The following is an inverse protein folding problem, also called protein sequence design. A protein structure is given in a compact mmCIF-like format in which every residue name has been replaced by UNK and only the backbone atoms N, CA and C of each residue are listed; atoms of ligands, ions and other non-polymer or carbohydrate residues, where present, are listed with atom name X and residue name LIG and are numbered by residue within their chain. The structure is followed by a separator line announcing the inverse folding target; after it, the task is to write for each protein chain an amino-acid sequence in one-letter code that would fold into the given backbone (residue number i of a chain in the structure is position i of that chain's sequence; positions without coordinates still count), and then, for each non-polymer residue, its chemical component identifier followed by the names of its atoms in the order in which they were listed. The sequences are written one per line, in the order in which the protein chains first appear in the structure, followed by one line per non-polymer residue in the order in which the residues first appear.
data_IF_210673056032
#
_entry.id   IF_210673056032
#
_cell.length_a   1.000
_cell.length_b   1.000
_cell.length_c   1.000
_cell.angle_alpha   90.00
_cell.angle_beta   90.00
_cell.angle_gamma   90.00
#
_symmetry.space_group_name_H-M   'P 1'
#
loop_
_entity.id
_entity.type
_entity.pdbx_description
1 polymer ?
#
# COMPACT_ATOMS: atom_id res chain seq x y z
N UNK A 1 -27.26 2.43 -8.79
CA UNK A 1 -25.82 2.66 -9.79
C UNK A 1 -26.53 3.37 -11.52
N UNK A 2 -25.87 4.11 -11.79
CA UNK A 2 -26.10 5.04 -13.37
C UNK A 2 -24.93 4.76 -14.37
N UNK A 3 -24.98 5.21 -15.04
CA UNK A 3 -23.96 5.49 -16.03
C UNK A 3 -23.32 7.02 -15.81
N UNK A 4 -22.16 6.89 -15.89
CA UNK A 4 -21.74 8.43 -16.14
C UNK A 4 -22.20 9.21 -17.57
N UNK A 5 -21.81 10.92 -16.82
CA UNK A 5 -22.27 12.04 -17.71
C UNK A 5 -20.89 12.17 -18.22
N UNK A 6 -21.01 12.90 -19.63
CA UNK A 6 -20.12 13.31 -20.22
C UNK A 6 -18.84 14.19 -19.89
N UNK A 7 -19.11 15.17 -18.90
CA UNK A 7 -18.06 15.92 -18.19
C UNK A 7 -17.26 14.59 -17.22
N UNK A 8 -18.34 13.77 -16.38
CA UNK A 8 -17.67 12.56 -15.88
C UNK A 8 -17.10 12.12 -16.43
N UNK A 9 -16.94 11.03 -17.58
CA UNK A 9 -16.55 10.18 -18.19
C UNK A 9 -14.92 11.18 -18.63
N UNK A 10 -15.19 12.44 -19.50
CA UNK A 10 -14.00 13.18 -19.46
C UNK A 10 -13.01 13.23 -18.00
N UNK A 11 -13.44 13.71 -17.49
CA UNK A 11 -12.38 13.24 -16.27
C UNK A 11 -11.85 12.29 -15.53
N UNK A 12 -13.08 11.26 -15.50
CA UNK A 12 -12.04 9.98 -15.76
C UNK A 12 -11.42 9.63 -16.20
N UNK A 13 -11.21 9.89 -17.65
CA UNK A 13 -10.54 9.06 -19.37
C UNK A 13 -9.21 10.35 -18.53
N UNK A 14 -9.47 11.39 -18.77
CA UNK A 14 -8.04 12.35 -18.94
C UNK A 14 -7.54 11.63 -17.81
N UNK A 15 -7.97 11.49 -16.09
CA UNK A 15 -6.82 10.88 -15.42
C UNK A 15 -6.21 9.47 -15.56
N UNK A 16 -7.29 8.53 -15.99
CA UNK A 16 -6.44 7.49 -16.17
C UNK A 16 -5.46 7.49 -17.82
N UNK A 17 -6.02 8.25 -18.63
CA UNK A 17 -4.56 8.59 -19.77
C UNK A 17 -3.50 9.18 -19.48
N UNK A 18 -3.07 9.33 -18.18
CA UNK A 18 -2.08 10.24 -17.29
C UNK A 18 -1.22 9.16 -16.88
N UNK A 19 -1.94 7.75 -16.62
CA UNK A 19 -1.08 6.50 -16.53
C UNK A 19 -0.77 5.40 -17.65
N UNK A 20 -1.75 5.55 -18.31
CA UNK A 20 -1.76 4.56 -19.12
C UNK A 20 -1.51 4.93 -20.33
N UNK A 21 -1.96 6.03 -21.07
CA UNK A 21 -1.58 6.07 -22.10
C UNK A 21 -2.64 5.89 -23.29
N UNK A 22 -2.20 5.77 -24.52
CA UNK A 22 -3.13 5.11 -25.59
C UNK A 22 -3.53 3.50 -25.47
N UNK A 23 -2.73 3.17 -24.59
CA UNK A 23 -3.38 1.66 -23.66
C UNK A 23 -4.55 2.04 -23.25
N UNK A 24 -5.27 3.14 -23.20
CA UNK A 24 -6.40 3.06 -22.59
C UNK A 24 -7.46 2.56 -23.42
N UNK A 25 -7.15 2.43 -24.70
CA UNK A 25 -7.72 1.58 -25.42
C UNK A 25 -8.38 -0.02 -24.94
N UNK A 26 -7.40 -0.66 -24.45
CA UNK A 26 -7.20 -1.44 -23.91
C UNK A 26 -8.50 -1.94 -22.92
N UNK A 27 -8.36 -1.08 -21.95
CA UNK A 27 -9.28 -0.99 -20.57
C UNK A 27 -11.02 -0.75 -21.03
N UNK A 28 -11.31 0.02 -22.54
CA UNK A 28 -12.21 0.07 -22.81
C UNK A 28 -12.70 -1.15 -23.82
N UNK A 29 -12.01 -1.29 -24.58
CA UNK A 29 -12.52 -2.20 -26.13
C UNK A 29 -12.16 -3.77 -25.43
N UNK A 30 -12.10 -4.00 -24.15
CA UNK A 30 -11.13 -5.74 -23.77
C UNK A 30 -12.51 -6.17 -23.78
N UNK A 31 -13.06 -7.06 -24.20
CA UNK A 31 -13.87 -8.21 -24.17
C UNK A 31 -14.37 -8.77 -22.88
N UNK A 32 -15.12 -9.17 -22.04
CA UNK A 32 -15.55 -9.44 -20.76
C UNK A 32 -16.38 -10.80 -21.15
N UNK A 33 -15.94 -11.64 -20.36
CA UNK A 33 -16.04 -13.23 -20.12
C UNK A 33 -16.68 -13.68 -19.11
N UNK A 34 -16.96 -12.29 -18.36
CA UNK A 34 -18.29 -12.69 -16.99
C UNK A 34 -19.61 -12.78 -17.52
N UNK A 35 -20.12 -14.11 -16.69
CA UNK A 35 -21.27 -14.13 -16.88
C UNK A 35 -21.37 -15.11 -17.78
N UNK A 36 -23.07 -15.69 -18.27
CA UNK A 36 -23.45 -17.15 -18.42
C UNK A 36 -23.55 -16.48 -20.14
N UNK A 37 -23.37 -15.76 -20.37
CA UNK A 37 -23.41 -15.10 -21.57
C UNK A 37 -22.46 -16.24 -23.00
N UNK A 38 -23.09 -16.43 -24.04
CA UNK A 38 -21.69 -17.28 -24.67
C UNK A 38 -20.67 -15.92 -25.71
N UNK A 39 -21.61 -14.90 -25.92
CA UNK A 39 -20.64 -13.92 -26.32
C UNK A 39 -20.24 -12.90 -25.80
N UNK A 40 -19.17 -12.74 -25.65
CA UNK A 40 -17.96 -11.84 -24.90
C UNK A 40 -18.93 -10.47 -24.64
N UNK A 41 -19.00 -10.34 -23.73
CA UNK A 41 -19.47 -8.62 -23.16
C UNK A 41 -18.60 -7.44 -23.27
N UNK A 42 -18.81 -6.19 -22.84
CA UNK A 42 -17.77 -5.38 -22.65
C UNK A 42 -17.90 -5.32 -21.36
N UNK A 43 -16.47 -4.06 -20.96
CA UNK A 43 -16.59 -3.58 -19.47
C UNK A 43 -17.37 -2.18 -19.53
N UNK A 44 -17.97 -1.93 -18.89
CA UNK A 44 -18.30 -0.29 -18.56
C UNK A 44 -17.85 0.37 -17.28
N UNK A 45 -17.79 1.68 -17.38
CA UNK A 45 -17.58 2.71 -16.15
C UNK A 45 -19.28 3.08 -15.48
N UNK A 46 -19.24 2.57 -14.26
CA UNK A 46 -20.83 3.23 -13.32
C UNK A 46 -20.49 3.97 -12.21
N UNK A 47 -21.07 4.67 -12.01
CA UNK A 47 -21.37 5.45 -10.44
C UNK A 47 -22.14 5.34 -9.95
N UNK A 48 -22.09 4.74 -8.58
CA UNK A 48 -22.90 4.48 -7.45
C UNK A 48 -22.25 5.15 -5.95
N UNK A 49 -23.00 5.96 -5.26
CA UNK A 49 -22.70 6.51 -3.66
C UNK A 49 -21.55 7.34 -4.00
N UNK A 50 -21.22 8.03 -5.03
CA UNK A 50 -19.84 8.73 -5.53
C UNK A 50 -18.91 8.10 -5.45
N UNK A 51 -19.03 6.78 -6.23
CA UNK A 51 -17.21 6.12 -6.12
C UNK A 51 -17.91 5.64 -7.74
N UNK A 52 -16.30 5.33 -8.51
CA UNK A 52 -16.79 4.79 -9.94
C UNK A 52 -16.24 3.67 -10.30
N UNK A 53 -17.06 2.46 -10.98
CA UNK A 53 -16.86 1.09 -10.79
C UNK A 53 -16.76 1.00 -12.02
N UNK A 54 -15.88 0.01 -12.40
CA UNK A 54 -15.28 -0.72 -13.60
C UNK A 54 -15.50 -2.21 -13.41
N UNK A 55 -16.42 -2.32 -14.65
CA UNK A 55 -17.32 -3.71 -14.52
C UNK A 55 -18.10 -4.31 -15.76
N UNK A 56 -17.94 -5.49 -15.90
CA UNK A 56 -18.58 -5.89 -16.99
C UNK A 56 -19.89 -5.72 -17.46
N UNK A 57 -20.59 -5.02 -18.27
CA UNK A 57 -22.27 -5.25 -18.55
C UNK A 57 -22.91 -6.57 -17.88
N UNK A 58 -22.64 -7.76 -18.07
CA UNK A 58 -22.94 -8.68 -17.66
C UNK A 58 -23.62 -8.95 -15.76
N UNK A 59 -22.18 -8.20 -14.98
CA UNK A 59 -22.59 -7.77 -14.17
C UNK A 59 -23.50 -6.76 -13.90
N UNK A 60 -23.40 -5.93 -14.19
CA UNK A 60 -24.29 -4.52 -14.27
C UNK A 60 -25.76 -5.18 -14.75
N UNK A 61 -25.97 -5.81 -15.53
CA UNK A 61 -27.40 -6.30 -16.03
C UNK A 61 -28.22 -7.06 -14.53
N UNK A 62 -27.10 -7.63 -13.60
CA UNK A 62 -27.97 -8.55 -12.55
C UNK A 62 -28.02 -7.92 -11.57
N UNK A 63 -27.06 -7.07 -11.21
CA UNK A 63 -26.98 -5.63 -10.34
C UNK A 63 -28.21 -4.75 -10.02
N UNK A 64 -29.17 -5.11 -11.35
CA UNK A 64 -30.43 -4.10 -11.09
C UNK A 64 -31.22 -5.26 -10.27
N UNK A 65 -31.55 -6.10 -10.07
CA UNK A 65 -32.21 -6.96 -9.07
C UNK A 65 -31.74 -6.40 -7.69
N UNK A 66 -30.77 -5.57 -7.67
CA UNK A 66 -30.54 -5.07 -6.15
C UNK A 66 -30.58 -3.54 -5.86
N UNK A 67 -31.35 -3.28 -4.85
CA UNK A 67 -31.87 -2.21 -4.61
C UNK A 67 -30.47 -1.02 -4.16
N UNK A 68 -30.81 0.63 -4.66
CA UNK A 68 -29.34 1.33 -4.31
C UNK A 68 -29.12 1.04 -2.81
N UNK A 69 -29.67 1.22 -1.96
CA UNK A 69 -29.34 1.14 -0.69
C UNK A 69 -28.92 -0.08 0.07
N UNK A 70 -29.05 -1.43 -0.43
CA UNK A 70 -28.84 -2.28 -0.51
C UNK A 70 -27.33 -2.76 -1.43
N UNK A 71 -27.17 -2.24 -2.26
CA UNK A 71 -25.72 -2.51 -3.21
C UNK A 71 -24.58 -1.65 -2.44
N UNK A 72 -23.77 -2.54 -2.52
CA UNK A 72 -22.27 -1.50 -0.98
C UNK A 72 -21.66 -1.46 -2.45
N UNK A 73 -20.90 -2.75 -3.15
CA UNK A 73 -19.81 -2.16 -4.03
C UNK A 73 -20.24 -3.48 -5.32
N UNK A 74 -19.65 -3.29 -6.76
CA UNK A 74 -19.77 -3.55 -7.90
C UNK A 74 -18.60 -3.85 -9.09
N UNK A 75 -17.86 -4.88 -9.38
CA UNK A 75 -16.71 -4.74 -9.90
C UNK A 75 -15.51 -4.28 -9.04
N UNK A 76 -14.78 -3.43 -10.04
CA UNK A 76 -13.82 -3.28 -9.10
C UNK A 76 -13.54 -1.38 -9.19
N UNK A 77 -13.52 -0.86 -7.93
CA UNK A 77 -13.64 0.31 -7.51
C UNK A 77 -12.77 1.56 -7.83
N UNK A 78 -12.58 1.71 -8.90
CA UNK A 78 -11.28 2.48 -9.78
C UNK A 78 -10.99 4.04 -9.05
N UNK A 79 -12.28 4.82 -8.46
CA UNK A 79 -11.78 6.00 -7.63
C UNK A 79 -12.93 6.63 -7.26
N UNK A 80 -13.01 7.84 -6.49
CA UNK A 80 -14.17 8.67 -6.09
C UNK A 80 -14.19 10.17 -6.34
N UNK A 81 -14.95 11.16 -6.69
CA UNK A 81 -15.57 12.31 -6.44
C UNK A 81 -15.14 12.71 -5.40
N UNK A 82 -14.52 13.75 -5.22
CA UNK A 82 -14.41 14.90 -4.19
C UNK A 82 -15.40 15.55 -3.72
N UNK A 83 -15.72 16.39 -2.75
CA UNK A 83 -16.33 16.92 -1.96
C UNK A 83 -15.90 18.35 -3.30
N UNK A 84 -15.16 18.70 -3.73
CA UNK A 84 -14.63 19.45 -4.50
C UNK A 84 -14.69 19.59 -5.88
N UNK A 85 -15.48 18.20 -6.45
CA UNK A 85 -16.03 18.06 -8.01
C UNK A 85 -14.63 17.21 -8.70
N UNK A 86 -13.75 17.30 -7.68
CA UNK A 86 -12.18 16.29 -8.66
C UNK A 86 -12.20 15.15 -8.60
N UNK A 87 -11.81 14.04 -9.72
CA UNK A 87 -12.11 12.79 -9.72
C UNK A 87 -10.33 12.01 -9.23
N UNK A 88 -10.75 11.66 -7.91
CA UNK A 88 -9.62 10.90 -7.37
C UNK A 88 -9.56 9.40 -7.38
N UNK A 89 -8.59 9.00 -8.02
CA UNK A 89 -8.24 7.66 -8.43
C UNK A 89 -7.66 6.86 -7.07
N UNK A 90 -8.37 5.64 -6.71
CA UNK A 90 -7.83 4.87 -5.31
C UNK A 90 -7.14 3.84 -5.58
N UNK A 91 -6.45 3.43 -4.55
CA UNK A 91 -5.29 2.19 -4.95
C UNK A 91 -6.38 1.22 -5.30
N UNK A 92 -7.35 0.88 -5.46
CA UNK A 92 -8.08 -0.02 -6.20
C UNK A 92 -8.09 -0.33 -7.77
N UNK A 93 -7.85 0.78 -8.39
CA UNK A 93 -7.81 0.54 -9.58
C UNK A 93 -6.05 0.28 -10.29
N UNK A 94 -5.09 0.01 -9.19
CA UNK A 94 -3.98 -0.36 -9.63
C UNK A 94 -3.60 -1.58 -10.54
N UNK A 95 -4.62 -2.73 -10.37
CA UNK A 95 -4.74 -3.91 -11.43
C UNK A 95 -5.17 -3.85 -12.76
N UNK A 96 -5.63 -2.18 -12.35
CA UNK A 96 -6.18 -1.78 -14.25
C UNK A 96 -5.38 -1.24 -14.87
N UNK A 97 -4.67 -0.05 -14.21
CA UNK A 97 -3.27 0.54 -14.89
C UNK A 97 -1.75 -0.41 -15.00
N UNK A 98 -1.87 -1.26 -13.46
CA UNK A 98 -0.37 -2.24 -13.94
C UNK A 98 -0.31 -2.49 -15.08
N UNK A 99 -1.28 -3.02 -15.77
CA UNK A 99 -1.30 -4.16 -16.79
C UNK A 99 -1.25 -3.26 -17.81
N UNK A 100 -1.70 -1.89 -17.97
CA UNK A 100 -1.90 -1.21 -18.91
C UNK A 100 -0.74 -0.06 -19.01
N UNK A 101 -0.02 -0.09 -17.80
CA UNK A 101 0.86 1.66 -17.96
C UNK A 101 2.03 1.61 -18.67
N UNK A 102 1.71 3.06 -19.45
CA UNK A 102 3.04 3.18 -20.24
C UNK A 102 4.20 3.89 -19.30
N UNK A 103 4.43 4.18 -18.43
CA UNK A 103 5.65 4.37 -17.36
C UNK A 103 5.51 3.93 -16.17
N UNK A 104 6.55 3.46 -15.88
CA UNK A 104 6.93 2.02 -14.35
C UNK A 104 8.08 2.86 -14.09
N UNK A 105 8.07 2.25 -12.69
CA UNK A 105 9.71 2.70 -12.09
C UNK A 105 9.42 1.58 -10.98
N UNK A 106 10.83 0.88 -11.14
CA UNK A 106 11.13 0.02 -10.10
C UNK A 106 12.06 0.26 -8.94
N UNK A 107 11.02 -0.43 -7.62
CA UNK A 107 11.89 0.33 -6.26
C UNK A 107 12.94 -0.94 -6.19
N UNK A 108 14.36 -0.58 -5.49
CA UNK A 108 14.64 -1.50 -5.16
C UNK A 108 14.23 -2.15 -3.48
N UNK A 109 14.85 -3.11 -3.15
CA UNK A 109 13.89 -4.09 -1.97
C UNK A 109 14.12 -3.39 -0.68
N UNK A 110 15.22 -2.46 -0.79
CA UNK A 110 15.44 -1.66 0.85
C UNK A 110 14.20 -0.31 0.65
N UNK A 111 13.80 -0.14 -0.37
CA UNK A 111 13.23 1.35 0.01
C UNK A 111 11.61 0.99 -0.35
N UNK A 112 10.85 -0.43 -0.64
CA UNK A 112 9.89 -0.69 -1.18
C UNK A 112 8.81 -0.45 0.33
N UNK A 113 9.32 -0.83 1.41
CA UNK A 113 8.94 -0.52 2.52
C UNK A 113 8.30 0.74 2.71
N UNK A 114 9.27 2.01 2.65
CA UNK A 114 9.24 3.37 2.66
C UNK A 114 8.17 3.71 1.59
N UNK A 115 8.07 3.37 0.45
CA UNK A 115 6.95 3.53 -0.59
C UNK A 115 5.45 2.92 0.39
N UNK A 116 5.17 1.97 0.59
CA UNK A 116 4.18 1.13 1.02
C UNK A 116 3.75 1.98 2.61
N UNK A 117 5.05 2.75 2.99
CA UNK A 117 4.24 3.39 4.07
C UNK A 117 3.64 5.09 3.90
N UNK A 118 3.48 5.11 2.02
CA UNK A 118 3.07 6.72 1.67
C UNK A 118 4.57 7.39 1.37
N UNK A 119 5.54 7.01 1.48
CA UNK A 119 6.92 7.82 1.58
C UNK A 119 6.73 8.12 -0.11
N UNK A 120 7.20 9.38 -0.31
CA UNK A 120 7.59 9.42 -1.94
C UNK A 120 8.44 9.13 -2.25
N UNK A 121 9.19 8.71 -3.97
CA UNK A 121 10.17 8.04 -4.10
C UNK A 121 11.53 8.82 -4.15
N UNK A 122 12.44 8.55 -3.53
CA UNK A 122 13.94 9.23 -4.02
C UNK A 122 14.80 8.21 -4.86
N UNK A 123 15.43 9.49 -5.58
CA UNK A 123 16.31 8.71 -6.23
C UNK A 123 16.97 7.78 -6.21
N UNK A 124 17.70 8.09 -5.15
CA UNK A 124 18.29 6.52 -4.32
C UNK A 124 17.60 5.10 -4.49
N UNK A 125 16.44 5.37 -3.88
CA UNK A 125 15.18 4.08 -4.32
C UNK A 125 14.84 3.44 -5.70
N UNK A 126 14.88 3.94 -6.51
CA UNK A 126 15.09 3.81 -7.91
C UNK A 126 16.07 2.36 -8.21
N UNK A 127 15.71 1.25 -8.79
CA UNK A 127 16.32 0.51 -9.08
C UNK A 127 15.95 0.47 -10.92
N UNK A 128 15.22 0.44 -11.24
CA UNK A 128 14.70 0.88 -13.14
C UNK A 128 13.83 1.81 -13.68
N UNK A 129 13.43 2.18 -14.33
CA UNK A 129 12.73 3.54 -14.85
C UNK A 129 12.38 3.61 -16.17
N UNK A 130 11.05 3.78 -16.75
CA UNK A 130 11.38 3.77 -18.42
C UNK A 130 11.72 4.72 -18.70
N UNK A 131 11.93 5.08 -20.06
CA UNK A 131 12.34 6.81 -20.49
C UNK A 131 11.56 7.10 -21.07
N UNK A 132 11.17 8.53 -21.62
CA UNK A 132 10.65 9.22 -22.12
C UNK A 132 9.31 9.67 -20.86
N UNK A 133 9.66 9.74 -19.32
CA UNK A 133 9.03 10.52 -18.60
C UNK A 133 8.92 11.54 -18.20
N UNK A 134 7.89 12.56 -18.44
CA UNK A 134 7.92 14.30 -18.02
C UNK A 134 7.23 14.61 -16.77
N UNK A 135 7.46 15.47 -16.70
CA UNK A 135 7.12 15.77 -15.07
C UNK A 135 5.63 16.04 -15.77
N UNK A 136 4.85 15.45 -14.20
CA UNK A 136 3.50 15.46 -14.44
C UNK A 136 2.64 14.08 -14.67
N UNK A 137 3.67 13.42 -15.55
CA UNK A 137 2.94 11.75 -16.05
C UNK A 137 2.58 11.24 -14.88
N UNK A 138 1.75 10.09 -15.29
CA UNK A 138 0.86 9.04 -13.70
C UNK A 138 2.37 7.97 -14.13
N UNK A 139 2.44 7.24 -13.11
CA UNK A 139 3.84 6.32 -13.19
C UNK A 139 3.23 5.34 -12.32
N UNK A 140 3.21 4.26 -12.34
CA UNK A 140 3.04 2.92 -11.78
C UNK A 140 4.21 2.44 -11.04
N UNK A 141 3.99 2.38 -9.93
CA UNK A 141 5.80 1.54 -8.96
C UNK A 141 4.89 0.37 -8.63
N UNK A 142 6.67 -0.71 -9.19
CA UNK A 142 6.69 -1.87 -9.11
C UNK A 142 7.38 -2.04 -8.20
N UNK A 143 8.17 -3.66 -7.61
CA UNK A 143 9.25 -3.94 -6.91
C UNK A 143 9.57 -4.84 -7.80
N UNK A 144 11.34 -5.15 -7.60
CA UNK A 144 11.96 -5.52 -8.89
C UNK A 144 11.68 -6.35 -9.20
N UNK A 145 10.68 -7.63 -8.37
CA UNK A 145 10.45 -9.04 -8.77
C UNK A 145 8.69 -8.50 -9.73
N UNK A 146 8.69 -7.59 -10.42
CA UNK A 146 7.52 -6.85 -11.14
C UNK A 146 6.17 -6.77 -10.76
N UNK A 147 6.13 -6.96 -9.09
CA UNK A 147 5.06 -6.84 -8.33
C UNK A 147 4.59 -5.72 -8.16
N UNK A 148 3.02 -4.80 -8.72
CA UNK A 148 2.66 -3.54 -8.25
C UNK A 148 2.35 -3.32 -7.00
N UNK A 149 3.71 -1.99 -6.52
CA UNK A 149 3.05 -1.66 -5.54
C UNK A 149 1.97 -0.48 -4.90
N UNK A 150 1.86 0.23 -6.07
CA UNK A 150 1.04 1.86 -6.17
C UNK A 150 1.31 2.45 -7.53
N UNK A 151 0.75 3.79 -7.21
CA UNK A 151 1.11 4.58 -8.70
C UNK A 151 1.07 6.25 -7.90
N UNK A 152 2.21 6.40 -8.57
CA UNK A 152 2.65 8.41 -8.77
C UNK A 152 1.92 9.27 -9.37
N UNK A 153 2.72 10.39 -9.33
CA UNK A 153 2.63 11.27 -10.67
C UNK A 153 4.15 11.46 -10.71
N UNK A 154 5.39 11.61 -11.69
CA UNK A 154 6.43 11.90 -11.79
C UNK A 154 6.31 13.55 -11.67
N UNK A 155 7.65 13.71 -10.87
CA UNK A 155 8.22 15.12 -10.28
C UNK A 155 9.39 15.63 -11.77
N UNK A 156 10.01 14.79 -11.75
CA UNK A 156 10.72 15.18 -12.63
C UNK A 156 11.08 14.15 -14.11
N UNK A 157 11.75 14.41 -14.64
CA UNK A 157 11.87 13.81 -16.83
C UNK A 157 13.06 13.03 -16.06
N UNK A 158 12.94 11.60 -16.95
CA UNK A 158 13.73 10.58 -17.20
C UNK A 158 15.04 11.01 -17.44
N UNK A 159 15.47 12.09 -18.10
CA UNK A 159 16.88 12.65 -18.00
C UNK A 159 17.08 13.59 -16.85
N UNK A 160 16.52 13.81 -16.25
CA UNK A 160 16.84 14.81 -15.26
C UNK A 160 17.09 13.67 -14.02
N UNK A 161 16.32 12.91 -13.75
CA UNK A 161 16.21 11.76 -13.02
C UNK A 161 17.96 11.42 -12.92
N UNK A 162 18.62 11.33 -14.09
CA UNK A 162 20.11 11.03 -13.76
C UNK A 162 21.00 11.75 -13.51
N UNK A 163 20.58 12.77 -13.22
CA UNK A 163 21.78 14.15 -12.88
C UNK A 163 21.32 14.77 -10.67
N UNK A 164 19.91 14.13 -10.43
CA UNK A 164 19.76 14.47 -9.32
C UNK A 164 20.38 13.87 -8.07
N UNK A 165 20.56 15.29 -6.79
CA UNK A 165 21.02 14.30 -5.80
C UNK A 165 20.61 12.97 -5.34
N UNK A 166 20.72 11.66 -4.54
CA UNK A 166 20.21 10.89 -4.48
C UNK A 166 18.95 10.76 -3.17
N UNK A 167 18.66 12.22 -2.19
CA UNK A 167 17.61 12.08 -1.49
C UNK A 167 16.43 12.88 -2.33
N UNK A 168 16.48 13.64 -3.74
CA UNK A 168 15.94 14.38 -4.17
C UNK A 168 14.54 13.41 -4.88
N UNK A 169 13.25 14.11 -4.54
CA UNK A 169 11.58 13.23 -5.22
C UNK A 169 12.11 13.57 -6.87
N UNK A 170 11.92 11.74 -6.89
CA UNK A 170 11.50 11.62 -8.09
C UNK A 170 10.17 11.48 -8.67
N UNK A 171 9.32 10.53 -7.64
CA UNK A 171 8.19 10.08 -8.00
C UNK A 171 7.18 10.56 -6.30
N UNK A 172 5.98 11.25 -6.83
CA UNK A 172 5.03 11.83 -5.92
C UNK A 172 4.33 10.81 -5.87
N UNK A 173 4.16 10.15 -4.49
CA UNK A 173 3.05 9.34 -4.16
C UNK A 173 1.72 9.47 -4.09
N UNK A 174 1.13 8.99 -5.14
CA UNK A 174 -0.37 8.90 -4.56
C UNK A 174 -1.27 7.92 -3.99
N UNK A 175 -1.21 6.49 -3.74
CA UNK A 175 -1.83 5.66 -3.49
C UNK A 175 -0.61 4.42 -3.77
N UNK A 176 -0.70 3.25 -2.68
CA UNK A 176 -0.18 1.95 -2.43
C UNK A 176 -0.82 1.25 -1.77
N UNK A 177 -0.43 0.10 -1.69
CA UNK A 177 -1.00 -1.38 -1.40
C UNK A 177 -0.19 -1.48 0.21
N UNK A 178 0.32 -0.57 0.96
CA UNK A 178 0.64 -0.86 1.94
C UNK A 178 -0.47 -1.25 3.47
N UNK A 179 -0.34 -1.17 4.46
CA UNK A 179 -1.09 -1.56 5.54
C UNK A 179 -2.06 -0.90 5.75
N UNK A 180 -3.40 -0.36 5.35
CA UNK A 180 -4.32 0.31 5.70
C UNK A 180 -5.58 -0.31 7.52
N UNK A 181 -5.56 0.88 7.73
CA UNK A 181 -6.30 0.57 9.11
C UNK A 181 -7.50 1.10 9.02
N UNK A 182 -8.41 0.66 9.62
CA UNK A 182 -9.75 1.31 9.91
C UNK A 182 -9.51 1.79 11.23
N UNK A 183 -9.42 3.35 11.62
CA UNK A 183 -9.56 4.21 12.65
C UNK A 183 -10.84 5.02 12.45
N UNK A 184 -11.76 5.33 13.53
CA UNK A 184 -12.90 5.87 13.52
C UNK A 184 -13.86 6.06 12.57
N UNK A 185 -14.05 4.88 11.67
CA UNK A 185 -14.68 5.03 10.35
C UNK A 185 -13.70 5.02 9.13
N UNK A 186 -12.81 5.65 9.39
CA UNK A 186 -12.16 6.14 8.28
C UNK A 186 -10.80 4.87 8.14
N UNK A 187 -10.73 4.86 6.31
CA UNK A 187 -9.23 4.30 6.03
C UNK A 187 -7.60 4.74 6.07
N UNK A 188 -7.23 4.60 6.54
CA UNK A 188 -6.03 5.57 6.49
C UNK A 188 -4.85 4.42 6.95
N UNK A 189 -3.56 4.80 5.73
CA UNK A 189 -2.90 4.27 5.34
C UNK A 189 -1.51 3.86 6.78
N UNK A 190 -1.18 3.17 7.33
CA UNK A 190 -0.11 2.97 8.19
C UNK A 190 1.04 3.77 7.68
N UNK A 191 0.76 4.67 8.37
CA UNK A 191 2.50 5.35 7.89
C UNK A 191 3.45 4.86 8.52
N UNK A 192 4.70 5.01 8.40
CA UNK A 192 5.72 4.30 9.14
C UNK A 192 6.34 4.71 10.19
N UNK A 193 6.46 3.60 11.40
CA UNK A 193 6.47 3.73 12.63
C UNK A 193 7.92 4.72 12.83
N UNK A 194 9.13 4.80 12.09
CA UNK A 194 10.10 4.91 11.96
C UNK A 194 10.07 6.45 11.68
N UNK A 195 9.49 6.99 10.59
CA UNK A 195 9.29 8.66 10.49
C UNK A 195 9.26 9.60 11.30
N UNK A 196 8.02 9.12 12.47
CA UNK A 196 8.42 10.08 13.85
C UNK A 196 9.74 10.00 14.63
N UNK A 197 11.02 9.35 13.96
CA UNK A 197 12.29 9.77 14.73
C UNK A 197 13.19 10.72 14.08
N UNK A 198 12.75 11.16 12.49
CA UNK A 198 13.41 12.29 11.67
C UNK A 198 12.95 13.50 11.52
N UNK A 199 11.80 13.93 12.16
CA UNK A 199 11.10 15.10 12.11
C UNK A 199 11.51 15.83 14.00
N UNK A 200 12.83 16.18 13.87
CA UNK A 200 12.96 16.41 15.23
C UNK A 200 12.42 17.65 15.67
N UNK A 201 10.96 17.77 15.54
CA UNK A 201 10.36 19.09 15.77
C UNK A 201 8.97 18.70 15.68
N UNK A 202 8.29 18.19 17.25
CA UNK A 202 6.83 18.58 17.23
C UNK A 202 6.31 17.60 18.00
N UNK A 203 5.82 18.16 19.40
CA UNK A 203 5.33 17.13 20.53
C UNK A 203 6.00 15.68 20.90
N UNK A 204 6.35 15.87 22.32
CA UNK A 204 7.22 15.17 22.95
C UNK A 204 6.24 13.56 22.67
N UNK A 205 7.80 12.74 22.19
CA UNK A 205 7.74 11.36 21.97
C UNK A 205 7.21 10.08 23.52
N UNK A 206 6.02 10.06 23.55
CA UNK A 206 6.17 8.98 24.45
C UNK A 206 6.67 7.96 24.41
N UNK A 207 7.88 7.16 25.32
CA UNK A 207 8.42 6.12 24.93
C UNK A 207 7.81 4.62 24.43
N UNK A 208 7.57 4.14 23.59
CA UNK A 208 7.12 2.79 23.26
C UNK A 208 7.63 1.80 24.32
N UNK A 209 6.43 1.03 24.80
CA UNK A 209 6.79 0.06 25.47
C UNK A 209 6.23 -1.47 24.80
N UNK A 210 6.32 -2.62 24.68
CA UNK A 210 6.10 -3.67 24.72
C UNK A 210 5.90 -4.34 25.55
N UNK A 211 3.76 -5.04 25.48
CA UNK A 211 2.90 -5.72 26.50
C UNK A 211 2.50 -6.55 26.12
N UNK A 212 2.65 -7.87 27.18
CA UNK A 212 1.78 -9.18 27.01
C UNK A 212 0.43 -8.80 27.21
N UNK A 213 -0.42 -9.12 25.97
CA UNK A 213 -1.86 -8.77 26.42
C UNK A 213 -2.39 -9.84 27.52
N UNK A 214 -1.96 -11.07 27.89
CA UNK A 214 -2.48 -11.97 28.52
C UNK A 214 -2.43 -11.53 30.15
N UNK A 215 -0.84 -11.21 30.47
CA UNK A 215 -0.72 -10.63 31.89
C UNK A 215 -0.59 -8.82 31.23
N UNK A 216 -0.79 -8.16 31.02
CA UNK A 216 -0.62 -6.69 31.01
C UNK A 216 0.10 -6.06 31.19
N UNK A 217 1.64 -6.96 31.33
CA UNK A 217 2.89 -6.48 31.94
C UNK A 217 4.11 -5.80 31.14
N UNK A 218 4.19 -4.76 31.19
CA UNK A 218 5.42 -4.22 30.45
C UNK A 218 6.56 -5.21 30.35
N UNK A 219 7.03 -5.63 29.04
CA UNK A 219 8.51 -6.68 28.79
C UNK A 219 9.66 -5.25 29.02
N UNK A 220 10.68 -5.37 29.95
CA UNK A 220 10.99 -4.38 30.28
C UNK A 220 12.72 -5.41 30.23
N UNK A 221 13.06 -6.72 29.91
CA UNK A 221 14.34 -7.18 29.79
C UNK A 221 13.99 -8.56 28.65
N UNK A 222 15.15 -8.77 28.23
CA UNK A 222 15.11 -9.93 27.41
C UNK A 222 14.46 -11.22 27.87
N UNK A 223 15.10 -11.89 29.39
CA UNK A 223 14.86 -12.83 30.16
C UNK A 223 13.09 -12.92 30.33
N UNK A 224 12.72 -11.45 30.72
CA UNK A 224 11.24 -11.63 30.13
C UNK A 224 10.31 -11.96 28.98
N UNK A 225 11.09 -11.16 28.13
CA UNK A 225 10.52 -12.00 26.46
C UNK A 225 10.63 -13.00 26.34
N UNK A 226 12.19 -13.98 26.55
CA UNK A 226 12.32 -14.71 26.61
C UNK A 226 11.61 -16.03 27.15
N UNK A 227 10.71 -16.29 28.36
CA UNK A 227 9.68 -16.85 28.89
C UNK A 227 8.80 -16.76 28.31
N UNK A 228 8.34 -15.58 27.99
CA UNK A 228 6.70 -15.78 27.02
C UNK A 228 6.95 -16.16 25.79
N UNK A 229 7.96 -15.75 24.93
CA UNK A 229 8.37 -16.19 23.80
C UNK A 229 8.55 -17.87 23.48
N UNK A 230 9.39 -18.35 24.70
CA UNK A 230 9.63 -20.16 25.18
C UNK A 230 7.96 -20.56 25.03
N UNK A 231 7.28 -19.92 25.97
CA UNK A 231 5.49 -20.54 25.86
C UNK A 231 4.88 -20.63 24.42
N UNK A 232 4.90 -19.76 23.90
CA UNK A 232 4.96 -19.62 22.34
C UNK A 232 5.50 -20.57 21.55
N UNK A 233 6.49 -21.53 21.86
CA UNK A 233 6.77 -22.26 20.88
C UNK A 233 7.97 -21.95 20.35
N UNK A 234 8.66 -20.07 20.78
CA UNK A 234 9.92 -20.19 19.71
C UNK A 234 11.21 -20.59 20.79
N UNK A 235 11.80 -20.46 19.75
CA UNK A 235 13.77 -21.16 20.28
C UNK A 235 14.81 -20.43 19.88
N UNK A 236 15.56 -20.31 20.52
CA UNK A 236 16.98 -19.75 20.36
C UNK A 236 17.47 -19.83 19.19
N UNK A 237 18.09 -18.86 18.40
CA UNK A 237 18.80 -19.24 16.57
C UNK A 237 19.98 -18.46 17.41
N UNK A 238 21.33 -18.90 17.08
CA UNK A 238 22.62 -18.71 17.22
C UNK A 238 23.37 -18.58 16.02
N UNK A 239 22.55 -17.74 14.35
CA UNK A 239 23.49 -17.82 13.62
C UNK A 239 24.34 -16.35 13.34
N UNK A 240 23.62 -15.25 13.91
CA UNK A 240 24.73 -13.73 14.23
C UNK A 240 24.80 -13.83 15.68
N UNK A 241 26.70 -13.98 15.46
CA UNK A 241 26.81 -13.33 16.90
C UNK A 241 26.41 -12.00 17.60
N UNK A 242 26.36 -11.38 16.85
CA UNK A 242 26.06 -9.79 17.45
C UNK A 242 24.51 -9.36 17.81
N UNK A 243 23.48 -10.63 17.43
CA UNK A 243 22.49 -10.73 17.49
C UNK A 243 22.15 -11.28 18.59
N UNK A 244 20.49 -11.21 18.89
CA UNK A 244 19.37 -12.17 20.03
C UNK A 244 18.64 -12.59 19.02
N UNK A 245 18.34 -14.02 18.23
CA UNK A 245 17.60 -14.16 17.77
C UNK A 245 16.42 -15.18 17.89
N UNK A 246 15.20 -15.60 17.32
CA UNK A 246 14.46 -16.36 17.95
C UNK A 246 13.91 -17.22 16.28
N UNK A 247 13.63 -18.61 16.19
CA UNK A 247 12.88 -18.80 15.42
C UNK A 247 11.62 -20.05 15.96
N UNK A 248 10.73 -19.99 15.26
CA UNK A 248 9.86 -21.21 15.85
C UNK A 248 9.89 -22.01 14.46
N UNK A 249 9.93 -23.57 14.86
CA UNK A 249 10.42 -24.71 14.07
C UNK A 249 9.27 -24.78 12.69
N UNK A 250 8.09 -24.48 13.60
CA UNK A 250 6.47 -24.48 12.52
C UNK A 250 6.06 -24.13 11.67
N UNK A 251 7.19 -22.56 11.71
CA UNK A 251 7.21 -21.26 10.92
C UNK A 251 8.47 -20.95 10.52
N UNK A 252 8.44 -20.58 9.10
CA UNK A 252 9.54 -19.35 8.24
C UNK A 252 9.89 -18.37 9.24
N UNK A 253 9.20 -18.00 10.31
CA UNK A 253 9.39 -16.86 11.60
C UNK A 253 10.71 -16.88 11.89
N UNK A 254 11.73 -15.57 11.85
CA UNK A 254 12.63 -15.48 12.78
C UNK A 254 12.25 -13.80 13.29
N UNK A 255 12.58 -13.55 14.60
CA UNK A 255 12.56 -12.31 15.34
C UNK A 255 14.06 -12.14 15.37
N UNK A 256 14.63 -10.80 15.09
CA UNK A 256 16.28 -10.82 15.13
C UNK A 256 16.22 -9.16 15.97
N UNK A 257 16.82 -9.56 17.14
CA UNK A 257 16.72 -8.33 18.38
C UNK A 257 18.17 -8.14 18.79
N UNK A 258 18.74 -6.54 19.00
CA UNK A 258 19.91 -6.42 19.24
C UNK A 258 20.13 -7.23 20.91
N UNK A 259 21.61 -7.32 21.08
CA UNK A 259 21.95 -8.13 22.16
C UNK A 259 21.45 -7.05 23.00
N UNK A 260 21.71 -5.92 23.16
CA UNK A 260 21.58 -5.09 24.56
C UNK A 260 20.22 -4.60 24.73
N UNK A 261 19.52 -4.97 25.65
CA UNK A 261 17.83 -4.15 25.63
C UNK A 261 17.75 -2.90 26.00
N UNK A 262 18.60 -1.95 25.98
CA UNK A 262 18.66 -0.52 25.55
C UNK A 262 18.58 0.02 24.46
N UNK A 263 18.90 -0.90 23.10
CA UNK A 263 18.72 -0.60 21.88
C UNK A 263 17.67 -1.06 21.55
N UNK A 264 16.72 -1.76 22.03
CA UNK A 264 15.66 -2.14 21.30
C UNK A 264 14.45 -0.74 21.01
N UNK A 265 14.35 -1.11 20.15
CA UNK A 265 13.20 0.31 18.95
C UNK A 265 12.23 -0.11 19.20
N UNK A 266 11.27 0.63 18.95
CA UNK A 266 9.78 0.12 17.93
C UNK A 266 10.20 -0.70 17.41
N UNK A 267 10.77 -0.64 16.27
CA UNK A 267 10.49 -1.59 15.46
C UNK A 267 10.93 -3.19 15.45
N UNK A 268 11.90 -3.65 16.60
CA UNK A 268 11.66 -4.81 17.02
C UNK A 268 10.27 -5.35 17.92
N UNK A 269 9.84 -4.24 18.77
CA UNK A 269 8.63 -4.64 19.38
C UNK A 269 7.58 -5.24 18.61
N UNK A 270 7.45 -4.16 17.04
CA UNK A 270 6.56 -4.41 15.91
C UNK A 270 6.67 -5.88 15.45
N UNK A 271 8.08 -6.08 15.38
CA UNK A 271 8.60 -7.55 14.62
C UNK A 271 8.36 -8.69 15.39
N UNK A 272 8.16 -8.31 16.94
CA UNK A 272 7.64 -9.52 18.33
C UNK A 272 6.18 -9.74 17.79
N UNK A 273 5.07 -8.16 17.85
CA UNK A 273 3.96 -7.95 17.61
C UNK A 273 3.17 -8.92 16.32
N UNK A 274 4.01 -8.88 15.33
CA UNK A 274 3.44 -9.10 13.81
C UNK A 274 3.49 -10.60 13.50
N UNK A 275 4.41 -11.47 15.00
CA UNK A 275 4.79 -12.85 14.20
C UNK A 275 3.90 -13.05 15.76
N UNK A 276 3.03 -13.01 16.77
CA UNK A 276 2.73 -13.35 17.63
C UNK A 276 1.77 -12.39 17.98
N UNK A 277 0.78 -11.85 16.93
CA UNK A 277 -0.06 -10.53 17.29
C UNK A 277 -1.57 -11.14 18.46
N UNK A 278 -1.64 -11.94 18.83
CA UNK A 278 -2.56 -12.55 19.67
C UNK A 278 -2.10 -12.60 21.41
N UNK A 279 -0.83 -12.03 21.48
CA UNK A 279 -0.08 -12.72 22.51
C UNK A 279 0.69 -10.64 23.06
N UNK A 280 1.10 -10.45 22.31
CA UNK A 280 1.69 -8.64 22.28
C UNK A 280 1.19 -7.70 21.64
N UNK A 281 1.41 -7.13 22.42
CA UNK A 281 0.83 -5.57 21.87
C UNK A 281 1.65 -4.20 22.01
N UNK A 282 2.53 -3.05 21.41
CA UNK A 282 2.70 -1.97 21.56
C UNK A 282 2.09 -0.99 21.84
N UNK A 283 2.44 -0.29 23.34
CA UNK A 283 1.50 0.80 23.38
C UNK A 283 2.82 2.25 24.34
N UNK A 284 2.30 3.19 24.09
CA UNK A 284 2.25 4.34 24.82
C UNK A 284 2.66 4.50 26.10
N UNK A 285 4.08 4.43 26.91
CA UNK A 285 4.19 4.81 27.79
C UNK A 285 3.78 5.97 28.50
N UNK A 286 2.95 5.75 29.43
CA UNK A 286 2.41 7.00 30.12
C UNK A 286 3.10 7.73 30.68
#
# INVERSE_FOLDING_TARGET
MRPLDEKETTAVFEKLFKFVGNNLKNIVDNPSHEGPDSTPGRYCFRLHKNKIYYTSDSIVKRATNISRTNLVSVGTCIGKYTHGGSFHLTIQALSLLSSNAKHKVWLKPQSEMSFLYGNHVLKSAIGRITENIAPGDGVVVFSMSDVPLGFGIAAKSTQDCRKLDPNAIVVLHQGDLGVWVFKNGVVRLVENPGAELMDGSRQGSRKKVLVHIASGEVVNSYDALERKLYSLGWERYYDDPDLLQFHKRSTVHLISLPRDFNKLKSMHMYDIVVKNKNYFQVRDNI
#
